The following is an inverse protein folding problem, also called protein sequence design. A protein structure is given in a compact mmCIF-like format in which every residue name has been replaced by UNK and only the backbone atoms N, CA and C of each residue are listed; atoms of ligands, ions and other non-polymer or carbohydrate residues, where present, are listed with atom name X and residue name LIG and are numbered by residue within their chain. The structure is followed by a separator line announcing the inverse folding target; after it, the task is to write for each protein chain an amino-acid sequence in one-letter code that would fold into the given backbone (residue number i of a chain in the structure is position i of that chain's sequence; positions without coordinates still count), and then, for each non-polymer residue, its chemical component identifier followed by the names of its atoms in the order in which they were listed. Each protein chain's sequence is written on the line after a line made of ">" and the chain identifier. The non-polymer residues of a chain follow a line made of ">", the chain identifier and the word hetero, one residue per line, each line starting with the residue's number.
data_IF_034596715263
#
_entry.id   IF_034596715263
#
_cell.length_a   1.000
_cell.length_b   1.000
_cell.length_c   1.000
_cell.angle_alpha   90.00
_cell.angle_beta   90.00
_cell.angle_gamma   90.00
#
_symmetry.space_group_name_H-M   'P 1'
#
loop_
_entity.id
_entity.type
_entity.pdbx_description
1 polymer ?
#
# COMPACT_ATOMS: atom_id res chain seq x y z
N UNK A 1 -53.75 -3.32 -32.67
CA UNK A 1 -53.05 -4.26 -32.93
C UNK A 1 -51.60 -4.03 -32.55
N UNK A 2 -50.90 -5.01 -31.90
CA UNK A 2 -49.38 -4.40 -31.05
C UNK A 2 -48.18 -4.17 -32.18
N UNK A 3 -47.55 -3.33 -31.92
CA UNK A 3 -46.18 -3.88 -31.84
C UNK A 3 -44.91 -2.81 -30.23
N UNK A 4 -44.41 -3.70 -29.49
CA UNK A 4 -43.21 -3.52 -29.50
C UNK A 4 -43.15 -2.57 -28.59
N UNK A 5 -43.09 -3.10 -27.08
CA UNK A 5 -41.99 -2.87 -25.77
C UNK A 5 -40.49 -2.19 -26.15
N UNK A 6 -40.86 -1.01 -25.39
CA UNK A 6 -40.03 0.00 -24.80
C UNK A 6 -39.19 -0.36 -23.56
N UNK A 7 -38.20 -1.01 -23.73
CA UNK A 7 -37.45 -1.52 -22.34
C UNK A 7 -36.67 -0.51 -21.39
N UNK A 8 -36.66 0.85 -22.03
CA UNK A 8 -35.67 2.27 -21.65
C UNK A 8 -35.65 2.87 -20.58
N UNK A 9 -36.70 2.79 -19.72
CA UNK A 9 -36.77 3.42 -18.26
C UNK A 9 -36.95 2.43 -17.27
N UNK A 10 -37.06 1.58 -17.13
CA UNK A 10 -36.67 0.61 -16.00
C UNK A 10 -35.01 0.11 -15.58
N UNK A 11 -34.66 0.84 -14.72
CA UNK A 11 -33.74 0.45 -13.49
C UNK A 11 -32.12 0.99 -14.19
N UNK A 12 -31.92 2.21 -13.37
CA UNK A 12 -30.49 2.68 -13.19
C UNK A 12 -30.70 3.76 -11.19
N UNK A 13 -32.00 4.11 -11.23
CA UNK A 13 -31.75 4.54 -9.57
C UNK A 13 -32.22 3.41 -8.27
N UNK A 14 -31.23 2.68 -8.53
CA UNK A 14 -30.50 2.03 -7.16
C UNK A 14 -29.56 2.30 -6.62
N UNK A 15 -29.98 3.70 -6.02
CA UNK A 15 -29.18 4.51 -5.20
C UNK A 15 -28.08 3.76 -4.77
N UNK A 16 -26.41 3.61 -5.04
CA UNK A 16 -25.35 3.27 -4.82
C UNK A 16 -25.50 4.90 -3.63
N UNK A 17 -26.24 4.74 -2.41
CA UNK A 17 -26.01 5.60 -1.08
C UNK A 17 -24.77 5.57 -0.33
N UNK A 18 -23.47 4.41 -0.65
CA UNK A 18 -22.64 3.91 0.02
C UNK A 18 -21.54 4.03 -0.84
N UNK A 19 -21.39 5.39 -1.69
CA UNK A 19 -19.90 5.23 -2.49
C UNK A 19 -19.30 6.27 -1.46
N UNK A 20 -17.72 5.81 -0.84
CA UNK A 20 -17.00 6.47 -0.62
C UNK A 20 -16.52 7.72 0.38
N UNK A 21 -17.74 7.68 1.27
CA UNK A 21 -17.33 8.28 3.05
C UNK A 21 -16.36 8.18 3.50
N UNK A 22 -16.46 6.47 4.08
CA UNK A 22 -14.93 6.18 4.84
C UNK A 22 -13.42 5.96 3.62
N UNK A 23 -13.82 5.85 2.82
CA UNK A 23 -12.64 5.73 1.62
C UNK A 23 -12.28 6.75 1.25
N UNK A 24 -12.92 7.73 1.25
CA UNK A 24 -12.70 9.26 1.05
C UNK A 24 -12.05 10.30 2.08
N UNK A 25 -12.30 9.88 3.28
CA UNK A 25 -11.88 10.35 4.49
C UNK A 25 -10.52 10.52 4.77
N UNK A 26 -10.09 8.77 5.03
CA UNK A 26 -8.83 8.63 5.43
C UNK A 26 -7.92 8.83 3.97
N UNK A 27 -8.18 8.86 2.79
CA UNK A 27 -7.42 9.40 1.71
C UNK A 27 -7.09 10.97 1.91
N UNK A 28 -8.26 12.11 2.36
CA UNK A 28 -8.13 13.00 2.12
C UNK A 28 -7.09 13.29 3.24
N UNK A 29 -7.22 13.15 4.73
CA UNK A 29 -6.07 13.03 5.71
C UNK A 29 -4.43 12.98 5.11
N UNK A 30 -4.19 11.54 4.58
CA UNK A 30 -2.89 10.99 4.07
C UNK A 30 -2.44 11.94 3.16
N UNK A 31 -3.24 12.19 2.02
CA UNK A 31 -2.95 13.31 1.37
C UNK A 31 -2.67 15.03 1.79
N UNK A 32 -3.41 15.63 2.40
CA UNK A 32 -3.27 16.61 3.54
C UNK A 32 -1.92 17.04 4.30
N UNK A 33 -1.75 15.72 5.36
CA UNK A 33 -0.36 15.71 5.79
C UNK A 33 0.78 15.24 5.00
N UNK A 34 1.23 14.61 4.10
CA UNK A 34 1.77 14.67 3.36
C UNK A 34 2.56 15.62 1.78
N UNK A 35 1.30 16.54 2.13
CA UNK A 35 1.26 17.31 0.91
C UNK A 35 2.59 18.33 0.75
N UNK A 36 2.70 19.02 1.73
CA UNK A 36 4.16 19.95 2.04
C UNK A 36 5.48 19.03 1.93
N UNK A 37 5.51 17.81 2.05
CA UNK A 37 6.61 17.46 1.97
C UNK A 37 6.77 16.59 0.60
N UNK A 38 5.55 16.49 -0.02
CA UNK A 38 5.50 15.40 -1.57
C UNK A 38 5.77 16.86 -2.31
N UNK A 39 5.30 18.31 -2.12
CA UNK A 39 5.82 19.97 -2.38
C UNK A 39 6.96 19.76 -2.56
N UNK A 40 7.44 19.56 -1.42
CA UNK A 40 9.25 19.70 -1.59
C UNK A 40 10.22 18.36 -2.56
N UNK A 41 9.54 17.03 -2.85
CA UNK A 41 9.76 16.40 -3.65
C UNK A 41 9.56 16.21 -4.94
N UNK A 42 8.74 17.42 -5.36
CA UNK A 42 8.45 17.35 -6.93
C UNK A 42 8.96 17.09 -7.96
N UNK A 43 10.22 17.07 -7.91
CA UNK A 43 11.47 16.90 -8.89
C UNK A 43 12.04 15.01 -8.87
N UNK A 44 11.63 14.86 -7.97
CA UNK A 44 11.78 13.74 -7.81
C UNK A 44 10.67 12.44 -8.60
N UNK A 45 11.08 11.64 -8.83
CA UNK A 45 10.37 10.61 -9.63
C UNK A 45 9.86 9.47 -8.99
N UNK A 46 8.28 9.63 -8.94
CA UNK A 46 7.80 8.85 -8.37
C UNK A 46 8.20 7.04 -8.06
N UNK A 47 8.94 6.92 -8.99
CA UNK A 47 9.68 5.38 -9.60
C UNK A 47 10.56 5.38 -8.25
N UNK A 48 11.70 6.08 -8.39
CA UNK A 48 12.91 6.71 -7.35
C UNK A 48 12.45 6.69 -5.95
N UNK A 49 11.31 7.00 -5.75
CA UNK A 49 10.75 7.35 -4.51
C UNK A 49 10.38 5.65 -3.77
N UNK A 50 9.45 4.98 -4.95
CA UNK A 50 9.32 3.35 -4.64
C UNK A 50 10.62 2.24 -4.52
N UNK A 51 11.34 2.78 -5.44
CA UNK A 51 12.66 2.34 -5.11
C UNK A 51 13.52 2.42 -3.85
N UNK A 52 13.66 3.43 -3.28
CA UNK A 52 14.13 4.15 -2.04
C UNK A 52 13.33 3.24 -0.71
N UNK A 53 11.96 3.17 -1.15
CA UNK A 53 10.86 2.25 -0.09
C UNK A 53 11.62 1.17 -0.10
N UNK A 54 11.90 0.17 -1.25
CA UNK A 54 11.96 -0.75 -1.13
C UNK A 54 13.04 -1.44 -0.60
N UNK A 55 14.61 -0.43 -0.57
CA UNK A 55 15.55 -0.21 -0.17
C UNK A 55 15.47 -0.65 1.23
N UNK A 56 14.47 0.28 2.02
CA UNK A 56 14.33 0.79 3.40
C UNK A 56 13.94 -0.05 4.14
N UNK A 57 12.68 -0.98 3.24
CA UNK A 57 11.96 -1.74 3.67
C UNK A 57 12.53 -3.51 4.02
N UNK A 58 13.40 -3.47 2.72
CA UNK A 58 14.30 -4.69 2.73
C UNK A 58 15.56 -4.67 3.83
N UNK A 59 15.58 -3.44 3.98
CA UNK A 59 16.55 -3.17 5.55
C UNK A 59 15.57 -3.31 6.40
N UNK A 60 14.54 -2.99 6.94
CA UNK A 60 13.89 -3.51 7.66
C UNK A 60 13.71 -5.12 7.51
N UNK A 61 13.25 -5.37 7.08
CA UNK A 61 13.48 -7.30 6.99
C UNK A 61 15.03 -8.05 7.15
N UNK A 62 15.87 -6.98 6.89
CA UNK A 62 17.54 -7.74 7.41
C UNK A 62 17.49 -7.20 8.95
N UNK A 63 17.09 -5.94 9.53
CA UNK A 63 17.47 -5.86 10.84
C UNK A 63 16.52 -6.79 11.33
N UNK A 64 15.44 -6.68 11.24
CA UNK A 64 14.33 -8.25 11.90
C UNK A 64 15.01 -9.32 12.16
N UNK A 65 15.58 -9.86 10.90
CA UNK A 65 16.67 -10.92 10.82
C UNK A 65 17.83 -10.78 11.40
N UNK A 66 18.03 -9.84 11.88
CA UNK A 66 19.33 -9.80 12.97
C UNK A 66 19.30 -9.58 14.06
N UNK A 67 18.09 -9.49 14.91
CA UNK A 67 17.53 -9.50 15.81
C UNK A 67 17.27 -8.32 16.14
N UNK A 68 17.65 -7.15 16.02
CA UNK A 68 17.56 -6.01 15.84
C UNK A 68 16.22 -5.41 15.50
N UNK A 69 15.22 -5.59 16.74
CA UNK A 69 13.82 -5.51 16.35
C UNK A 69 13.20 -3.66 16.61
N UNK A 70 14.34 -2.87 17.05
CA UNK A 70 14.19 -1.19 16.87
C UNK A 70 14.32 -0.83 15.59
N UNK A 71 15.31 -0.95 15.40
CA UNK A 71 16.00 -0.76 14.02
C UNK A 71 15.01 -1.66 12.58
N UNK A 72 14.52 -2.45 13.10
CA UNK A 72 13.43 -3.33 12.31
C UNK A 72 12.13 -2.26 12.09
N UNK A 73 11.98 -1.97 13.26
CA UNK A 73 10.30 -1.18 13.62
C UNK A 73 10.44 0.39 12.76
N UNK A 74 12.00 1.11 13.07
CA UNK A 74 12.26 2.24 12.73
C UNK A 74 11.99 2.68 11.31
N UNK A 75 13.01 1.38 10.69
CA UNK A 75 13.01 1.36 9.27
C UNK A 75 11.44 0.57 8.53
N UNK A 76 10.72 0.18 9.01
CA UNK A 76 9.39 -0.42 8.53
C UNK A 76 8.80 0.70 8.44
N UNK A 77 8.54 1.73 9.91
CA UNK A 77 7.54 3.09 9.56
C UNK A 77 8.41 3.97 8.50
N UNK A 78 9.39 3.99 8.43
CA UNK A 78 10.17 5.04 7.60
C UNK A 78 9.65 4.70 5.97
N UNK A 79 9.37 3.28 5.65
CA UNK A 79 9.12 2.94 4.55
C UNK A 79 7.84 2.95 4.20
N UNK A 80 6.93 2.95 4.93
CA UNK A 80 5.73 2.89 5.20
C UNK A 80 4.93 4.99 5.02
N UNK A 81 5.99 5.67 5.44
CA UNK A 81 6.02 6.99 5.05
C UNK A 81 6.72 7.15 3.91
N UNK A 82 7.69 6.59 2.95
CA UNK A 82 7.60 6.84 1.83
C UNK A 82 6.99 6.67 0.67
N UNK A 83 6.17 5.07 0.64
CA UNK A 83 5.21 4.66 0.30
C UNK A 83 3.90 5.60 0.64
N UNK A 84 3.98 6.49 1.73
CA UNK A 84 2.68 7.81 1.40
C UNK A 84 2.77 8.80 0.56
N UNK A 85 4.16 8.91 0.00
CA UNK A 85 5.16 10.61 -0.58
C UNK A 85 5.04 10.24 -2.01
N UNK A 86 5.13 8.68 -2.33
CA UNK A 86 5.41 8.86 -3.82
C UNK A 86 3.91 8.66 -4.41
N UNK A 87 3.20 7.98 -3.41
CA UNK A 87 1.68 8.35 -4.09
C UNK A 87 1.13 9.73 -4.59
N UNK A 88 1.25 10.36 -3.16
CA UNK A 88 1.02 11.95 -3.12
C UNK A 88 1.59 12.72 -4.37
N UNK A 89 3.19 12.76 -4.05
CA UNK A 89 3.71 13.38 -5.37
C UNK A 89 3.34 12.75 -7.09
N UNK A 90 2.95 11.68 -7.15
CA UNK A 90 2.33 11.23 -8.55
C UNK A 90 1.33 11.73 -8.98
N UNK A 91 0.54 11.97 -7.62
CA UNK A 91 -0.76 12.47 -7.97
C UNK A 91 -0.72 13.92 -8.25
N UNK A 92 0.26 14.74 -6.95
CA UNK A 92 0.65 16.45 -7.32
C UNK A 92 1.16 16.38 -9.35
N UNK A 93 1.95 15.40 -9.17
CA UNK A 93 2.58 15.76 -10.70
C UNK A 93 1.98 15.22 -12.00
N UNK A 94 0.84 14.77 -11.76
CA UNK A 94 -0.20 13.95 -12.75
C UNK A 94 0.15 13.19 -13.23
N UNK A 95 1.26 12.15 -12.69
CA UNK A 95 2.67 11.45 -13.40
C UNK A 95 1.68 10.04 -13.35
N UNK A 96 0.86 10.08 -12.47
CA UNK A 96 0.14 8.51 -12.22
C UNK A 96 -0.04 8.00 -13.65
N UNK A 97 1.15 6.59 -13.88
CA UNK A 97 1.22 5.83 -14.76
C UNK A 97 1.23 4.06 -14.60
N UNK A 98 0.76 3.36 -15.24
CA UNK A 98 0.02 1.73 -14.62
C UNK A 98 1.52 1.39 -14.42
N UNK A 99 3.00 1.64 -14.97
CA UNK A 99 4.15 1.07 -14.68
C UNK A 99 4.45 1.52 -13.51
N UNK A 100 4.36 2.43 -13.26
CA UNK A 100 4.60 3.01 -11.67
C UNK A 100 3.73 2.44 -10.57
N UNK A 101 2.50 2.44 -10.58
CA UNK A 101 1.44 1.68 -9.90
C UNK A 101 1.70 0.46 -9.94
N UNK A 102 2.37 -0.38 -10.97
CA UNK A 102 2.36 -1.89 -10.74
C UNK A 102 3.97 -2.14 -9.91
N UNK A 103 4.82 -1.25 -10.43
CA UNK A 103 5.71 -1.49 -9.60
C UNK A 103 5.82 -0.97 -7.80
N UNK A 104 4.97 0.15 -7.88
CA UNK A 104 4.32 0.08 -6.09
C UNK A 104 4.17 -1.36 -5.35
N UNK A 105 3.10 -1.74 -6.25
CA UNK A 105 2.10 -2.37 -5.72
C UNK A 105 2.81 -3.69 -5.40
N UNK A 106 4.05 -4.08 -6.80
CA UNK A 106 5.02 -4.89 -6.31
C UNK A 106 6.17 -5.18 -4.99
N UNK A 107 7.07 -3.93 -4.91
CA UNK A 107 7.86 -2.94 -4.12
C UNK A 107 6.68 -3.24 -3.06
N UNK A 108 5.46 -3.19 -2.30
CA UNK A 108 5.31 -3.05 -1.67
C UNK A 108 4.66 -4.61 -1.00
N UNK A 109 4.34 -5.74 -2.03
CA UNK A 109 4.15 -7.01 -1.81
C UNK A 109 5.54 -7.69 -1.34
N UNK A 110 6.68 -7.17 -1.70
CA UNK A 110 8.49 -7.89 -1.15
C UNK A 110 8.40 -7.09 0.25
N UNK A 111 7.76 -5.86 0.18
CA UNK A 111 8.15 -5.81 1.98
C UNK A 111 7.13 -6.39 2.78
N UNK A 112 5.93 -6.28 2.42
CA UNK A 112 5.28 -7.29 3.48
C UNK A 112 5.45 -8.72 3.72
N UNK A 113 5.52 -9.20 2.30
CA UNK A 113 6.14 -10.62 2.43
C UNK A 113 7.77 -10.49 3.62
N UNK A 114 8.71 -10.01 2.89
CA UNK A 114 9.82 -10.18 3.76
C UNK A 114 9.63 -9.82 5.35
N UNK A 115 9.32 -8.31 5.75
CA UNK A 115 9.28 -8.34 6.87
C UNK A 115 8.91 -9.08 8.61
N UNK A 116 7.87 -9.97 8.22
CA UNK A 116 7.86 -11.42 8.83
C UNK A 116 8.25 -12.39 8.77
N UNK A 117 9.11 -12.78 7.04
CA UNK A 117 10.50 -13.63 7.23
C UNK A 117 11.18 -13.42 8.08
N UNK A 118 11.67 -12.05 8.25
CA UNK A 118 12.84 -11.69 8.58
C UNK A 118 12.51 -11.85 10.46
N UNK A 119 11.38 -11.42 10.66
CA UNK A 119 11.01 -11.73 12.20
C UNK A 119 11.52 -13.22 12.74
N UNK A 120 10.60 -14.01 11.49
CA UNK A 120 10.67 -15.83 12.37
C UNK A 120 12.39 -16.21 12.04
N UNK A 121 13.19 -15.30 11.08
CA UNK A 121 14.12 -15.73 11.22
C UNK A 121 15.72 -15.11 12.31
N UNK A 122 15.49 -13.85 12.86
CA UNK A 122 15.97 -13.41 13.80
C UNK A 122 15.41 -13.52 15.10
N UNK A 123 14.04 -14.16 15.53
CA UNK A 123 13.93 -14.48 16.95
C UNK A 123 13.33 -15.63 16.39
N UNK A 124 13.61 -17.40 16.71
CA UNK A 124 13.02 -18.31 16.52
C UNK A 124 12.26 -18.40 18.17
N UNK A 125 10.89 -17.46 18.04
CA UNK A 125 10.14 -17.62 18.37
C UNK A 125 9.62 -19.30 19.48
N UNK A 126 9.34 -18.75 20.89
CA UNK A 126 8.79 -20.23 21.64
C UNK A 126 7.79 -20.55 20.97
N UNK A 127 7.01 -21.50 20.77
CA UNK A 127 6.19 -22.31 19.83
C UNK A 127 4.87 -21.35 20.16
N UNK A 128 4.58 -20.86 18.33
CA UNK A 128 3.70 -20.24 18.31
C UNK A 128 3.14 -19.07 17.48
N UNK A 129 4.10 -18.65 17.09
CA UNK A 129 4.67 -17.42 16.57
C UNK A 129 3.93 -17.69 14.59
N UNK A 130 4.41 -18.44 14.63
CA UNK A 130 4.44 -19.15 12.30
C UNK A 130 3.04 -19.10 11.88
N UNK A 131 2.32 -19.55 13.06
CA UNK A 131 0.68 -19.16 12.90
C UNK A 131 0.24 -17.70 12.38
N UNK A 132 0.14 -16.74 13.36
CA UNK A 132 0.20 -15.61 13.27
C UNK A 132 0.03 -14.95 12.16
N UNK A 133 2.13 -15.19 12.04
CA UNK A 133 3.34 -14.66 10.54
C UNK A 133 2.09 -14.96 9.50
N UNK A 134 2.14 -16.12 9.57
CA UNK A 134 1.54 -16.76 8.21
C UNK A 134 0.36 -16.54 7.62
N UNK A 135 -0.89 -15.97 8.61
CA UNK A 135 -2.15 -14.97 8.73
C UNK A 135 -2.00 -13.61 8.15
N UNK A 136 -1.07 -13.05 8.77
CA UNK A 136 -0.46 -11.90 8.31
C UNK A 136 0.42 -12.10 6.88
N UNK A 137 1.23 -12.79 6.61
CA UNK A 137 1.57 -12.91 4.93
C UNK A 137 0.08 -13.28 3.80
N UNK A 138 -0.85 -14.07 5.02
CA UNK A 138 -1.58 -14.55 3.41
C UNK A 138 -2.38 -13.37 3.52
N UNK A 139 -3.42 -12.70 3.90
CA UNK A 139 -4.16 -11.14 4.24
C UNK A 139 -3.41 -10.75 3.58
N UNK A 140 -2.31 -10.63 3.08
CA UNK A 140 -1.75 -9.64 2.22
C UNK A 140 -1.57 -10.10 0.57
N UNK A 141 -1.58 -11.81 0.94
CA UNK A 141 -1.60 -11.98 -0.49
C UNK A 141 -3.36 -12.01 -1.18
N UNK A 142 -3.89 -11.84 -0.48
CA UNK A 142 -5.42 -11.91 -0.54
C UNK A 142 -5.90 -10.05 -0.87
N UNK A 143 -5.05 -9.63 -0.27
CA UNK A 143 -5.38 -8.14 -0.56
C UNK A 143 -4.92 -7.27 -1.82
N UNK A 144 -3.99 -8.29 -3.04
CA UNK A 144 -2.74 -8.05 -3.64
C UNK A 144 -3.93 -8.74 -4.57
N UNK A 145 -4.62 -8.91 -4.61
CA UNK A 145 -5.82 -9.66 -5.59
C UNK A 145 -7.14 -8.86 -5.89
N UNK A 146 -7.85 -8.10 -5.10
CA UNK A 146 -8.64 -7.20 -4.33
C UNK A 146 -8.71 -6.01 -5.78
#
# INVERSE_FOLDING_TARGET
>A
MCPLTNWDTAEWEIGWGVRSMFDGSLRGVRDVALAPLARALGSVSPTTLTAIGLVVGIGSAGSAAAGNQNLALGLWLANRLIDGLDGAVARQQETTSDRGGYFDLLADFIVYAAVPVGLVIGSPAPDGLAVPLGLLLGSFYVNAVS
#
